data_IF_245472051594
#
_entry.id   IF_245472051594
#
_cell.length_a   1.000
_cell.length_b   1.000
_cell.length_c   1.000
_cell.angle_alpha   90.00
_cell.angle_beta   90.00
_cell.angle_gamma   90.00
#
_symmetry.space_group_name_H-M   'P 1'
#
loop_
_entity.id
_entity.type
_entity.pdbx_description
1 polymer ?
#
# COMPACT_ATOMS: atom_id res chain seq x y z
N UNK A 1 -11.32 -15.75 29.68
CA UNK A 1 -10.61 -16.11 28.64
C UNK A 1 -10.48 -14.45 27.51
N UNK A 2 -8.74 -14.30 27.44
CA UNK A 2 -8.01 -13.31 26.79
C UNK A 2 -8.90 -13.51 25.04
N UNK A 3 -8.80 -12.91 24.47
CA UNK A 3 -8.77 -13.44 22.98
C UNK A 3 -7.63 -12.73 22.39
N UNK A 4 -7.05 -13.59 21.82
CA UNK A 4 -6.03 -13.56 20.80
C UNK A 4 -6.33 -13.29 19.09
N UNK A 5 -5.15 -11.96 18.61
CA UNK A 5 -5.40 -11.50 17.55
C UNK A 5 -3.65 -12.15 16.87
N UNK A 6 -3.60 -12.51 15.95
CA UNK A 6 -2.49 -12.06 15.26
C UNK A 6 -2.35 -11.24 13.78
N UNK A 7 -1.23 -10.44 13.51
CA UNK A 7 -1.41 -9.25 12.68
C UNK A 7 -0.61 -9.35 12.32
N UNK A 8 -0.02 -10.13 10.89
CA UNK A 8 0.80 -10.61 9.96
C UNK A 8 1.14 -9.25 8.73
N UNK A 9 2.75 -9.23 8.37
CA UNK A 9 2.84 -8.29 6.75
C UNK A 9 2.25 -9.29 5.91
N UNK A 10 1.44 -7.93 5.10
CA UNK A 10 0.92 -8.45 3.81
C UNK A 10 1.64 -9.48 2.65
N UNK A 11 2.93 -9.77 2.66
CA UNK A 11 3.55 -10.49 2.22
C UNK A 11 4.44 -11.82 2.96
N UNK A 12 3.52 -12.24 4.11
CA UNK A 12 3.74 -13.27 4.78
C UNK A 12 4.35 -14.69 3.74
N UNK A 13 2.55 -14.70 2.90
CA UNK A 13 2.67 -15.68 2.04
C UNK A 13 4.08 -15.95 0.81
N UNK A 14 3.42 -16.74 -0.08
CA UNK A 14 3.60 -17.34 -1.39
C UNK A 14 3.07 -17.18 -2.31
N UNK A 15 2.61 -15.99 -3.00
CA UNK A 15 1.55 -15.65 -4.53
C UNK A 15 2.33 -15.91 -5.55
N UNK A 16 2.97 -16.70 -6.60
CA UNK A 16 3.08 -16.67 -7.77
C UNK A 16 2.24 -16.24 -8.68
N UNK A 17 2.45 -15.06 -9.07
CA UNK A 17 1.78 -14.33 -10.33
C UNK A 17 1.92 -15.12 -11.41
N UNK A 18 0.22 -15.88 -11.77
CA UNK A 18 -0.62 -16.64 -12.53
C UNK A 18 -0.36 -15.81 -14.51
N UNK A 19 0.31 -14.76 -14.52
CA UNK A 19 0.41 -13.94 -15.47
C UNK A 19 1.69 -14.98 -16.73
N UNK A 20 1.28 -15.62 -17.39
CA UNK A 20 1.96 -15.81 -18.73
C UNK A 20 2.51 -15.08 -19.95
N UNK A 21 2.47 -13.88 -19.60
CA UNK A 21 3.47 -12.74 -20.37
C UNK A 21 4.82 -12.07 -20.23
N UNK A 22 5.19 -12.40 -21.33
CA UNK A 22 7.09 -12.59 -21.33
C UNK A 22 7.76 -11.03 -20.91
N UNK A 23 6.62 -10.24 -21.19
CA UNK A 23 7.31 -8.64 -21.04
C UNK A 23 6.88 -8.36 -19.80
N UNK A 24 6.23 -8.55 -18.90
CA UNK A 24 6.18 -8.10 -17.53
C UNK A 24 6.64 -9.23 -16.25
N UNK A 25 7.93 -8.62 -15.59
CA UNK A 25 8.55 -9.25 -14.82
C UNK A 25 7.39 -9.80 -13.63
N UNK A 26 7.56 -11.00 -13.57
CA UNK A 26 6.37 -11.69 -12.15
C UNK A 26 7.12 -11.37 -10.91
N UNK A 27 6.31 -10.05 -10.54
CA UNK A 27 6.60 -9.95 -9.86
C UNK A 27 5.84 -10.82 -7.94
N UNK A 28 7.50 -11.30 -7.73
CA UNK A 28 7.11 -12.42 -6.68
C UNK A 28 6.17 -11.18 -5.66
N UNK A 29 5.15 -11.20 -5.62
CA UNK A 29 4.73 -10.10 -4.20
C UNK A 29 4.73 -10.40 -3.00
N UNK A 30 4.85 -11.84 -2.23
CA UNK A 30 4.42 -11.92 -1.40
C UNK A 30 6.24 -13.02 -1.27
N UNK A 31 7.31 -12.47 -0.10
CA UNK A 31 8.56 -12.63 0.49
C UNK A 31 8.58 -13.82 1.19
N UNK A 32 7.42 -14.73 2.02
CA UNK A 32 7.72 -15.27 3.05
C UNK A 32 8.01 -14.72 4.38
N UNK A 33 7.14 -13.46 4.31
CA UNK A 33 7.63 -12.53 5.31
C UNK A 33 7.38 -13.36 6.62
N UNK A 34 7.77 -12.62 7.74
CA UNK A 34 8.08 -13.61 9.30
C UNK A 34 7.78 -12.51 10.23
N UNK A 35 7.17 -10.99 10.12
CA UNK A 35 7.05 -9.77 10.49
C UNK A 35 5.22 -10.03 11.09
N UNK A 36 5.15 -10.28 12.53
CA UNK A 36 4.05 -10.24 12.46
C UNK A 36 4.07 -9.69 14.10
N UNK A 37 2.60 -9.39 14.45
CA UNK A 37 2.71 -8.85 15.71
C UNK A 37 1.21 -9.72 16.76
N UNK A 38 1.32 -10.29 17.63
CA UNK A 38 0.29 -11.17 18.72
C UNK A 38 -0.07 -9.77 19.46
N UNK A 39 -1.71 -9.78 19.38
CA UNK A 39 -2.19 -8.69 20.10
C UNK A 39 -3.49 -9.52 21.02
N UNK A 40 -3.11 -9.41 22.53
CA UNK A 40 -4.36 -9.85 23.22
C UNK A 40 -5.21 -8.86 23.96
N UNK A 41 -6.77 -9.24 24.26
CA UNK A 41 -7.37 -8.14 24.80
C UNK A 41 -7.76 -8.73 26.06
N UNK A 42 -6.88 -7.59 27.27
CA UNK A 42 -7.18 -8.60 28.54
C UNK A 42 -8.35 -7.57 28.74
N UNK A 43 -9.35 -8.83 29.57
CA UNK A 43 -10.60 -8.41 30.31
C UNK A 43 -10.67 -7.41 31.12
N UNK A 44 -9.26 -7.99 32.32
CA UNK A 44 -9.75 -7.49 33.88
C UNK A 44 -9.04 -6.04 33.45
N UNK A 45 -7.93 -5.59 32.49
CA UNK A 45 -7.68 -4.37 32.46
C UNK A 45 -8.50 -3.49 31.16
N UNK A 46 -9.66 -4.20 30.51
CA UNK A 46 -9.76 -3.38 29.45
C UNK A 46 -9.24 -2.95 28.66
N UNK A 47 -8.18 -3.34 28.04
CA UNK A 47 -7.04 -3.05 27.52
C UNK A 47 -6.61 -4.08 25.84
N UNK A 48 -6.23 -3.34 24.63
CA UNK A 48 -5.61 -4.15 24.48
C UNK A 48 -3.93 -4.30 24.24
N UNK A 49 -3.14 -5.67 24.35
CA UNK A 49 -1.58 -5.78 24.47
C UNK A 49 -0.92 -6.28 23.60
N UNK A 50 -0.11 -5.86 23.11
CA UNK A 50 1.35 -6.76 22.52
C UNK A 50 1.83 -7.54 23.01
N UNK A 51 1.63 -8.77 22.63
CA UNK A 51 2.55 -9.56 23.85
C UNK A 51 3.75 -10.03 23.11
N UNK A 52 3.73 -10.72 21.61
CA UNK A 52 4.66 -10.86 21.15
C UNK A 52 4.97 -10.10 19.92
N UNK A 53 5.86 -9.31 19.25
CA UNK A 53 6.30 -8.85 18.26
C UNK A 53 7.85 -9.33 17.37
N UNK A 54 7.19 -9.48 15.85
CA UNK A 54 8.53 -9.63 15.23
C UNK A 54 9.16 -9.02 14.00
N UNK A 55 9.65 -7.91 14.37
CA UNK A 55 9.79 -6.82 13.73
C UNK A 55 10.70 -7.09 12.18
N UNK A 56 11.34 -8.11 12.39
CA UNK A 56 12.00 -8.40 11.26
C UNK A 56 11.52 -9.02 9.81
N UNK A 57 11.53 -7.52 8.68
CA UNK A 57 11.16 -7.93 7.42
C UNK A 57 12.29 -8.72 6.76
N UNK A 58 11.88 -9.69 5.86
CA UNK A 58 12.46 -10.53 4.52
C UNK A 58 12.64 -9.47 2.92
N UNK A 59 11.81 -8.72 3.07
CA UNK A 59 12.13 -7.61 2.11
C UNK A 59 12.21 -6.17 2.31
N UNK A 60 12.73 -5.31 1.53
CA UNK A 60 12.69 -4.05 1.62
C UNK A 60 11.03 -3.21 2.20
N UNK A 61 10.56 -2.43 3.03
CA UNK A 61 9.65 -1.70 3.41
C UNK A 61 9.75 -0.15 3.11
N UNK A 62 8.69 -0.06 2.12
CA UNK A 62 8.63 1.27 1.87
C UNK A 62 7.61 2.16 2.02
N UNK A 63 7.71 2.97 3.23
CA UNK A 63 6.30 3.49 3.59
C UNK A 63 5.30 4.29 2.03
N UNK A 64 6.75 4.74 1.22
CA UNK A 64 5.69 5.15 -0.34
C UNK A 64 4.98 3.89 -1.06
N UNK A 65 5.00 3.00 -0.57
CA UNK A 65 3.88 1.84 -1.02
C UNK A 65 2.36 1.81 -0.39
N UNK A 66 2.23 2.98 0.84
CA UNK A 66 1.14 3.24 1.56
C UNK A 66 -0.04 3.37 -0.20
N UNK A 67 0.29 4.52 -0.92
CA UNK A 67 -0.26 4.34 -1.95
C UNK A 67 -1.38 3.41 -2.42
N UNK A 68 -0.67 1.82 -2.32
CA UNK A 68 -1.81 1.14 -2.38
C UNK A 68 -3.28 0.35 -1.43
N UNK A 69 -2.70 1.16 0.10
CA UNK A 69 -3.86 1.03 0.49
C UNK A 69 -4.99 2.32 0.88
N UNK A 70 -6.31 2.43 0.40
CA UNK A 70 -6.82 3.24 0.41
C UNK A 70 -7.30 4.10 1.48
N UNK A 71 -7.20 3.53 2.54
CA UNK A 71 -6.87 4.81 3.72
C UNK A 71 -5.57 5.43 4.00
N UNK A 72 -4.99 5.38 3.65
CA UNK A 72 -3.80 5.98 3.12
C UNK A 72 -3.50 6.34 1.52
N UNK A 73 -4.51 6.40 1.08
CA UNK A 73 -4.15 7.23 0.06
C UNK A 73 -4.68 9.42 -0.02
N UNK A 74 -4.06 9.94 -0.39
CA UNK A 74 -4.03 11.43 -0.21
C UNK A 74 -3.56 12.36 -1.53
N UNK A 75 -4.43 13.15 -2.14
CA UNK A 75 -4.19 13.92 -3.06
C UNK A 75 -3.70 14.80 -2.46
N UNK A 76 -2.57 15.39 -2.92
CA UNK A 76 -2.48 17.05 -2.91
C UNK A 76 -2.84 17.62 -3.13
N UNK A 77 -3.27 19.00 -2.66
CA UNK A 77 -3.51 20.10 -2.97
C UNK A 77 -3.71 20.25 -4.53
N UNK A 78 -2.09 20.75 -4.75
CA UNK A 78 -1.88 20.45 -5.71
C UNK A 78 -2.31 19.93 -7.34
N UNK A 79 -2.43 18.55 -7.22
CA UNK A 79 -2.88 17.22 -7.69
C UNK A 79 -4.11 17.55 -7.98
N UNK A 80 -5.22 18.04 -6.90
CA UNK A 80 -6.53 18.29 -7.12
C UNK A 80 -6.79 18.88 -7.83
N UNK A 81 -6.34 20.28 -7.98
CA UNK A 81 -6.31 21.37 -9.34
C UNK A 81 -5.72 21.16 -10.40
N UNK A 82 -4.85 20.34 -10.48
CA UNK A 82 -4.49 19.97 -12.05
C UNK A 82 -5.21 18.77 -12.42
N UNK A 83 -5.55 17.81 -11.58
CA UNK A 83 -7.10 16.83 -11.86
C UNK A 83 -8.11 17.62 -12.80
N UNK A 84 -8.73 18.56 -11.74
CA UNK A 84 -10.04 19.41 -11.90
C UNK A 84 -9.82 20.57 -13.64
N UNK A 85 -8.68 20.87 -13.83
CA UNK A 85 -8.28 21.47 -14.84
C UNK A 85 -8.02 20.57 -15.94
N UNK A 86 -7.60 19.55 -16.03
CA UNK A 86 -7.74 19.16 -17.10
C UNK A 86 -9.31 18.28 -17.26
N UNK A 87 -10.05 18.20 -16.16
CA UNK A 87 -10.97 17.01 -16.70
C UNK A 87 -11.98 18.46 -17.28
N UNK A 88 -11.90 19.48 -17.04
CA UNK A 88 -12.79 20.81 -17.50
C UNK A 88 -12.63 21.15 -19.06
N UNK A 89 -11.23 20.30 -19.81
CA UNK A 89 -10.89 20.03 -21.19
C UNK A 89 -10.77 19.00 -21.64
N UNK A 90 -11.41 17.85 -20.89
CA UNK A 90 -11.50 16.63 -21.44
C UNK A 90 -10.03 15.87 -21.64
N UNK A 91 -9.13 16.50 -20.86
CA UNK A 91 -8.21 15.18 -21.11
C UNK A 91 -7.96 14.08 -20.42
N UNK A 92 -7.91 12.80 -20.64
CA UNK A 92 -7.65 11.72 -19.87
C UNK A 92 -7.04 11.66 -18.87
N UNK A 93 -7.96 10.69 -18.18
CA UNK A 93 -7.49 11.07 -16.44
C UNK A 93 -5.85 9.94 -16.81
N UNK A 94 -5.73 9.22 -17.21
CA UNK A 94 -4.14 8.39 -17.15
C UNK A 94 -3.09 9.23 -17.73
N UNK A 95 -3.39 10.34 -18.37
CA UNK A 95 -2.49 11.33 -18.85
C UNK A 95 -2.01 12.49 -18.08
N UNK A 96 -3.25 12.90 -17.02
CA UNK A 96 -2.59 13.27 -16.10
C UNK A 96 -1.98 12.66 -14.90
N UNK A 97 -2.51 11.65 -14.97
CA UNK A 97 -1.58 10.91 -13.85
C UNK A 97 0.08 10.36 -14.17
N UNK A 98 0.10 10.14 -15.48
CA UNK A 98 1.19 10.49 -15.73
C UNK A 98 2.43 11.40 -15.94
N UNK A 99 1.85 12.44 -16.00
CA UNK A 99 2.32 14.00 -16.45
C UNK A 99 2.56 14.19 -14.94
N UNK A 100 1.14 14.20 -13.85
CA UNK A 100 1.37 14.62 -12.36
C UNK A 100 2.72 13.32 -11.81
N UNK A 101 3.38 12.15 -12.51
CA UNK A 101 3.90 11.30 -11.64
C UNK A 101 5.28 11.58 -11.80
N UNK A 102 5.59 12.21 -13.79
CA UNK A 102 6.91 12.72 -14.05
C UNK A 102 7.23 14.07 -13.14
N UNK A 103 6.40 15.24 -12.93
CA UNK A 103 6.58 15.99 -12.07
C UNK A 103 7.53 15.56 -10.59
N UNK A 104 6.72 14.60 -10.17
CA UNK A 104 6.73 14.29 -8.66
C UNK A 104 8.42 13.12 -8.82
N UNK A 105 8.84 12.54 -10.04
CA UNK A 105 9.82 11.99 -10.04
C UNK A 105 9.97 10.21 -10.09
N UNK A 106 8.28 10.16 -10.24
CA UNK A 106 8.11 8.77 -10.51
C UNK A 106 6.30 8.94 -9.29
N UNK A 107 5.71 7.56 -10.27
CA UNK A 107 4.46 7.09 -9.52
C UNK A 107 4.81 6.59 -7.91
N UNK A 108 5.93 5.99 -7.69
CA UNK A 108 6.06 5.86 -6.03
C UNK A 108 5.79 7.03 -5.22
N UNK A 109 6.04 8.33 -5.59
CA UNK A 109 5.88 9.82 -4.80
C UNK A 109 4.89 10.39 -4.98
N UNK A 110 3.45 9.60 -5.93
CA UNK A 110 2.31 10.20 -5.70
C UNK A 110 1.77 9.62 -4.57
N UNK A 111 0.52 10.46 -3.89
CA UNK A 111 -0.01 9.87 -2.92
C UNK A 111 -1.36 8.91 -3.20
N UNK A 112 -2.00 8.96 -4.41
CA UNK A 112 -2.82 8.31 -4.75
C UNK A 112 -2.41 7.32 -6.01
N UNK A 113 -3.15 6.87 -6.49
CA UNK A 113 -3.09 5.84 -7.50
C UNK A 113 -3.78 6.01 -8.97
N UNK A 114 -3.47 5.56 -10.38
CA UNK A 114 -4.10 5.72 -10.93
C UNK A 114 -5.72 5.48 -11.64
N UNK A 115 -5.91 4.78 -10.44
CA UNK A 115 -7.63 4.09 -10.81
C UNK A 115 -8.29 4.91 -9.72
N UNK A 116 -8.20 6.04 -9.08
CA UNK A 116 -8.96 6.80 -8.05
C UNK A 116 -8.87 7.88 -8.55
N UNK A 117 -9.15 8.32 -9.72
CA UNK A 117 -9.61 9.05 -10.94
C UNK A 117 -11.47 8.21 -11.29
#
# INVERSE_FOLDING_TARGET
MSINQLITCNREGYRESRVKAASRVKKITTTRCRARMYVMFNKQKDHWMVSKLELKHTHPCSAKQSVHYHEYRELTMHAKCVIEKNDEVDIQPNKTYLTLANEVGGSSNLGYSEKDE
#
